data_IF_979979010793
#
_entry.id   IF_979979010793
#
_cell.length_a   1.000
_cell.length_b   1.000
_cell.length_c   1.000
_cell.angle_alpha   90.00
_cell.angle_beta   90.00
_cell.angle_gamma   90.00
#
_symmetry.space_group_name_H-M   'P 1'
#
loop_
_entity.id
_entity.type
_entity.pdbx_description
1 polymer ?
#
# COMPACT_ATOMS: atom_id res chain seq x y z
N UNK A 1 76.03 -41.66 5.40
CA UNK A 1 75.58 -40.35 4.58
C UNK A 1 73.52 -40.19 4.83
N UNK A 2 73.64 -39.15 5.98
CA UNK A 2 72.53 -39.09 6.41
C UNK A 2 72.03 -37.77 6.04
N UNK A 3 70.31 -37.88 5.44
CA UNK A 3 69.76 -36.62 4.92
C UNK A 3 68.68 -36.21 6.13
N UNK A 4 69.10 -35.14 6.36
CA UNK A 4 68.48 -34.61 7.40
C UNK A 4 67.01 -33.84 6.82
N UNK A 5 65.90 -34.22 6.71
CA UNK A 5 64.70 -33.29 6.55
C UNK A 5 64.59 -32.36 7.52
N UNK A 6 64.28 -30.95 7.48
CA UNK A 6 64.04 -30.25 7.90
C UNK A 6 62.54 -29.63 7.70
N UNK A 7 61.79 -29.51 8.33
CA UNK A 7 59.92 -29.70 8.66
C UNK A 7 59.98 -28.04 8.79
N UNK A 8 59.36 -27.50 8.13
CA UNK A 8 58.63 -25.88 7.83
C UNK A 8 57.23 -26.27 8.88
N UNK A 9 56.67 -25.80 9.70
CA UNK A 9 55.60 -25.67 10.37
C UNK A 9 55.29 -24.61 10.72
N UNK A 10 53.81 -23.77 9.56
CA UNK A 10 53.62 -22.65 9.26
C UNK A 10 52.49 -22.34 9.83
N UNK A 11 52.72 -21.61 10.86
CA UNK A 11 51.71 -20.97 11.87
C UNK A 11 50.43 -20.29 11.31
N UNK A 12 49.57 -20.79 10.39
CA UNK A 12 48.08 -20.07 10.34
C UNK A 12 47.52 -19.31 11.53
N UNK A 13 47.64 -18.66 12.21
CA UNK A 13 46.59 -17.77 12.91
C UNK A 13 45.52 -16.99 12.40
N UNK A 14 44.86 -18.02 12.83
CA UNK A 14 43.26 -17.77 12.58
C UNK A 14 42.73 -16.82 13.50
N UNK A 15 42.64 -15.40 12.76
CA UNK A 15 42.19 -14.35 13.39
C UNK A 15 40.49 -14.50 13.39
N UNK A 16 39.99 -15.65 14.56
CA UNK A 16 38.20 -15.92 14.71
C UNK A 16 37.88 -14.23 14.86
N UNK A 17 37.28 -13.52 14.06
CA UNK A 17 36.20 -12.12 14.29
C UNK A 17 35.12 -12.66 14.60
N UNK A 18 35.54 -12.45 15.75
CA UNK A 18 33.70 -12.58 16.49
C UNK A 18 33.11 -11.44 16.10
N UNK A 19 32.04 -11.97 15.04
CA UNK A 19 31.05 -11.42 14.81
C UNK A 19 29.73 -11.82 15.67
N UNK A 20 29.96 -10.45 16.58
CA UNK A 20 28.36 -10.43 17.49
C UNK A 20 27.57 -10.58 16.36
N UNK A 21 26.43 -11.50 16.13
CA UNK A 21 25.04 -10.94 15.93
C UNK A 21 24.59 -9.68 16.64
N UNK A 22 24.62 -8.47 15.87
CA UNK A 22 23.94 -7.49 17.09
C UNK A 22 22.01 -8.54 16.63
N UNK A 23 21.92 -8.53 18.23
CA UNK A 23 20.57 -9.21 18.74
C UNK A 23 19.85 -7.48 18.45
N UNK A 24 19.04 -8.11 17.59
CA UNK A 24 17.64 -7.02 17.75
C UNK A 24 17.06 -7.61 18.66
N UNK A 25 17.16 -6.84 19.93
CA UNK A 25 16.06 -6.48 21.17
C UNK A 25 14.66 -6.76 20.20
N UNK A 26 14.19 -7.49 20.77
CA UNK A 26 12.97 -7.45 20.00
C UNK A 26 12.22 -6.39 21.14
N UNK A 27 11.69 -4.86 20.30
CA UNK A 27 10.74 -3.98 21.45
C UNK A 27 9.65 -4.75 21.43
N UNK A 28 9.34 -5.34 22.61
CA UNK A 28 8.64 -5.84 23.06
C UNK A 28 7.59 -4.31 24.04
N UNK A 29 6.16 -4.24 22.96
CA UNK A 29 5.25 -3.06 23.20
C UNK A 29 4.97 -2.43 21.98
N UNK A 30 4.11 -1.71 22.18
CA UNK A 30 3.38 -0.36 20.88
C UNK A 30 4.03 -0.01 20.18
N UNK A 31 4.01 -0.02 19.01
CA UNK A 31 4.07 0.64 18.05
C UNK A 31 5.15 2.25 17.91
N UNK A 32 5.61 2.70 18.15
CA UNK A 32 6.24 3.82 18.06
C UNK A 32 5.88 4.45 17.11
N UNK A 33 4.64 5.53 16.82
CA UNK A 33 4.57 6.29 15.13
C UNK A 33 4.92 7.65 15.65
N UNK A 34 5.04 8.39 14.38
CA UNK A 34 4.87 9.50 14.22
C UNK A 34 3.87 9.79 13.44
N UNK A 35 3.13 11.17 12.98
CA UNK A 35 1.90 11.28 12.00
C UNK A 35 2.88 12.45 11.32
N UNK A 36 2.55 12.08 9.72
CA UNK A 36 2.50 13.40 8.98
C UNK A 36 1.43 13.13 8.59
N UNK A 37 0.93 14.62 8.65
CA UNK A 37 -0.62 14.92 7.98
C UNK A 37 -1.80 14.26 9.35
N UNK A 38 -2.87 15.05 8.81
CA UNK A 38 -4.44 14.65 9.96
C UNK A 38 -5.29 14.86 8.56
N UNK A 39 -5.03 14.77 7.37
CA UNK A 39 -6.10 15.81 6.54
C UNK A 39 -6.38 14.08 6.04
N UNK A 40 -6.39 12.88 5.67
CA UNK A 40 -6.67 11.77 5.59
C UNK A 40 -7.43 11.35 6.44
N UNK A 41 -8.67 10.92 6.34
CA UNK A 41 -9.44 10.10 6.87
C UNK A 41 -9.14 8.50 7.37
N UNK A 42 -8.08 8.36 6.61
CA UNK A 42 -7.92 7.05 7.27
C UNK A 42 -6.83 7.29 8.66
N UNK A 43 -7.00 8.00 8.86
CA UNK A 43 -6.18 8.18 10.33
C UNK A 43 -6.80 8.22 11.71
N UNK A 44 -8.53 8.26 11.37
CA UNK A 44 -9.02 7.64 12.16
C UNK A 44 -9.38 6.35 12.49
N UNK A 45 -8.70 5.18 11.62
CA UNK A 45 -8.29 4.26 11.81
C UNK A 45 -7.51 3.77 12.63
N UNK A 46 -6.20 4.81 12.37
CA UNK A 46 -5.12 4.69 13.54
C UNK A 46 -5.32 5.00 14.99
N UNK A 47 -6.09 6.21 15.00
CA UNK A 47 -6.38 6.44 16.78
C UNK A 47 -7.27 5.50 16.79
N UNK A 48 -7.93 4.45 16.34
CA UNK A 48 -8.81 3.07 16.93
C UNK A 48 -7.82 2.19 17.50
N UNK A 49 -6.15 2.04 16.83
CA UNK A 49 -5.23 1.48 17.05
C UNK A 49 -4.73 1.86 18.11
N UNK A 50 -4.43 3.32 18.40
CA UNK A 50 -4.03 3.98 19.39
C UNK A 50 -4.83 3.79 20.76
N UNK A 51 -6.57 4.04 20.55
CA UNK A 51 -7.09 4.03 21.86
C UNK A 51 -6.71 2.41 22.31
N UNK A 52 -6.63 1.37 21.53
CA UNK A 52 -6.26 0.15 21.81
C UNK A 52 -4.62 0.31 22.47
N UNK A 53 -4.07 0.83 22.76
CA UNK A 53 -2.69 0.70 23.02
C UNK A 53 -2.02 0.00 22.28
N UNK A 54 -2.12 -0.99 20.59
CA UNK A 54 -1.52 -1.30 19.94
C UNK A 54 -0.64 -0.19 19.75
N UNK A 55 -0.61 1.52 18.86
CA UNK A 55 0.47 2.23 19.15
C UNK A 55 0.51 2.85 19.92
N UNK A 56 1.67 3.74 19.93
CA UNK A 56 1.97 4.93 20.81
C UNK A 56 2.92 5.97 19.43
N UNK A 57 1.98 6.87 19.80
CA UNK A 57 1.79 8.22 18.86
C UNK A 57 2.67 9.03 19.49
N UNK A 58 3.97 9.14 19.59
CA UNK A 58 5.14 10.12 19.79
C UNK A 58 5.09 10.95 19.15
N UNK A 59 4.58 11.64 18.41
CA UNK A 59 4.30 13.13 17.47
C UNK A 59 3.64 13.23 16.67
N UNK A 60 2.88 14.53 16.23
CA UNK A 60 2.22 15.00 14.67
C UNK A 60 2.71 16.09 14.55
N UNK A 61 2.98 16.22 13.19
CA UNK A 61 3.17 17.01 12.78
C UNK A 61 2.16 17.40 11.68
N UNK A 62 1.59 18.40 12.10
CA UNK A 62 0.78 19.37 11.54
C UNK A 62 0.56 20.62 11.65
N UNK A 63 0.14 21.42 9.88
CA UNK A 63 0.02 22.54 10.91
C UNK A 63 -1.11 23.69 10.58
N UNK A 64 -2.46 22.70 10.15
CA UNK A 64 -3.60 23.12 10.22
C UNK A 64 -4.11 23.54 11.68
N UNK A 65 -4.14 24.25 12.52
CA UNK A 65 -4.57 24.47 14.10
C UNK A 65 -5.84 24.15 14.42
N UNK A 66 -6.55 24.05 13.13
CA UNK A 66 -8.31 23.76 13.14
C UNK A 66 -7.97 22.22 13.38
N UNK A 67 -7.35 21.47 12.33
CA UNK A 67 -7.24 20.14 13.11
C UNK A 67 -6.33 19.52 14.00
N UNK A 68 -5.39 20.27 14.52
CA UNK A 68 -5.04 20.14 15.95
C UNK A 68 -5.45 20.32 16.82
N UNK A 69 -6.41 21.25 16.82
CA UNK A 69 -7.70 21.35 18.03
C UNK A 69 -8.09 20.20 18.34
N UNK A 70 -8.99 19.73 16.50
CA UNK A 70 -9.72 18.88 16.37
C UNK A 70 -8.96 17.54 17.18
N UNK A 71 -8.43 16.83 16.81
CA UNK A 71 -7.64 15.97 17.43
C UNK A 71 -6.95 15.95 18.96
N UNK A 72 -6.81 17.14 19.57
CA UNK A 72 -6.60 17.34 21.06
C UNK A 72 -7.91 17.24 21.48
N UNK A 73 -8.86 17.87 21.32
CA UNK A 73 -10.05 17.29 21.99
C UNK A 73 -10.68 16.26 21.72
N UNK A 74 -10.86 15.55 20.89
CA UNK A 74 -11.26 14.22 20.73
C UNK A 74 -10.46 13.16 21.03
N UNK A 75 -9.67 12.85 21.25
CA UNK A 75 -8.22 12.31 21.61
C UNK A 75 -7.52 11.72 22.95
N UNK A 76 -7.79 13.28 23.12
CA UNK A 76 -7.25 13.78 24.72
C UNK A 76 -5.90 13.88 24.56
N UNK A 77 -5.17 14.32 23.82
CA UNK A 77 -4.00 14.48 23.40
C UNK A 77 -3.49 15.65 23.52
N UNK A 78 -1.63 15.62 24.12
CA UNK A 78 -0.89 16.83 24.68
C UNK A 78 -0.25 17.80 23.99
N UNK A 79 -0.40 19.00 24.06
CA UNK A 79 0.39 19.93 23.43
C UNK A 79 1.64 19.81 22.93
N UNK A 80 1.89 18.94 23.77
CA UNK A 80 3.69 18.60 24.09
C UNK A 80 3.93 17.19 22.22
N UNK A 81 2.96 16.90 21.80
CA UNK A 81 3.28 15.94 20.79
C UNK A 81 2.93 16.79 19.03
N UNK A 82 2.15 17.73 19.43
CA UNK A 82 2.25 18.63 17.75
C UNK A 82 3.42 19.33 17.92
N UNK A 83 3.24 19.28 16.45
CA UNK A 83 4.85 19.85 15.91
C UNK A 83 3.97 20.40 14.61
N UNK A 84 4.70 21.64 13.97
CA UNK A 84 4.69 22.15 12.84
C UNK A 84 4.74 21.90 11.46
N UNK A 85 5.98 20.54 11.67
CA UNK A 85 6.21 20.25 10.46
C UNK A 85 6.97 19.28 10.92
N UNK A 86 7.21 18.10 10.11
CA UNK A 86 7.86 16.47 10.01
C UNK A 86 9.19 16.73 10.61
N UNK A 87 10.12 17.91 9.87
CA UNK A 87 11.45 18.20 10.54
C UNK A 87 11.63 18.71 11.63
N UNK A 88 10.85 19.78 12.30
CA UNK A 88 10.76 19.74 13.51
C UNK A 88 10.75 19.12 14.27
N UNK A 89 9.55 17.89 14.15
CA UNK A 89 9.02 16.45 15.00
C UNK A 89 10.15 15.75 15.16
N UNK A 90 11.15 15.31 14.18
CA UNK A 90 11.95 14.13 13.57
C UNK A 90 13.67 14.77 14.43
N UNK A 91 13.42 16.00 14.99
CA UNK A 91 14.84 16.67 15.59
C UNK A 91 14.41 16.64 17.39
N UNK A 92 13.30 16.33 17.45
CA UNK A 92 12.75 15.64 18.96
C UNK A 92 12.60 14.52 19.53
N UNK A 93 11.70 13.87 18.82
CA UNK A 93 11.01 12.45 18.90
C UNK A 93 11.84 11.90 17.75
N UNK A 94 11.97 10.23 18.21
CA UNK A 94 12.29 8.78 17.63
C UNK A 94 11.15 7.81 17.35
N UNK A 95 10.54 7.79 16.48
CA UNK A 95 9.95 7.16 16.14
C UNK A 95 10.09 5.52 15.54
N UNK A 96 9.98 4.91 15.76
CA UNK A 96 9.82 3.78 14.87
C UNK A 96 9.66 3.72 13.31
N UNK A 97 8.66 4.48 13.34
CA UNK A 97 8.06 4.91 11.84
C UNK A 97 7.23 5.72 12.00
N UNK A 98 7.14 6.66 10.71
CA UNK A 98 6.17 7.80 10.34
C UNK A 98 5.54 7.10 9.15
N UNK A 99 3.63 7.78 9.43
CA UNK A 99 2.52 7.65 8.96
C UNK A 99 2.06 8.44 8.52
N UNK A 100 2.27 8.93 7.33
CA UNK A 100 1.35 9.78 6.46
C UNK A 100 -0.13 9.96 5.83
N UNK A 101 -0.48 10.60 6.50
CA UNK A 101 -2.21 11.11 6.34
C UNK A 101 -1.88 12.45 5.58
N UNK A 102 -1.52 13.04 4.97
CA UNK A 102 -1.53 14.14 3.90
C UNK A 102 -1.55 13.86 2.77
N UNK A 103 -2.25 14.36 1.65
CA UNK A 103 -2.13 14.67 -0.01
C UNK A 103 -1.21 13.75 -0.17
N UNK A 104 -1.82 12.27 -1.21
CA UNK A 104 -0.77 11.66 -2.12
C UNK A 104 0.36 12.55 -2.68
N UNK A 105 -0.02 13.94 -3.27
CA UNK A 105 1.04 14.11 -3.56
C UNK A 105 2.03 15.11 -2.46
N UNK A 106 1.92 14.56 -1.44
CA UNK A 106 3.27 14.85 0.05
C UNK A 106 3.73 13.71 0.15
N UNK A 107 3.73 12.48 -0.38
CA UNK A 107 4.15 10.92 0.29
C UNK A 107 5.93 11.60 -0.12
N UNK A 108 6.16 11.67 -0.70
CA UNK A 108 7.35 12.38 -1.60
C UNK A 108 8.39 13.17 -0.83
N UNK A 109 7.78 14.27 -0.11
CA UNK A 109 8.79 15.08 0.68
C UNK A 109 8.23 14.43 1.95
N UNK A 110 7.54 13.82 2.58
CA UNK A 110 7.58 12.81 3.64
C UNK A 110 8.46 11.77 3.73
N UNK A 111 9.01 11.21 2.32
CA UNK A 111 10.27 10.06 2.16
C UNK A 111 11.60 10.74 2.18
N UNK A 112 11.82 12.15 1.93
CA UNK A 112 12.68 13.46 2.17
C UNK A 112 13.13 13.54 3.31
N UNK A 113 12.49 13.38 3.70
CA UNK A 113 12.72 14.09 5.56
C UNK A 113 12.85 13.07 6.54
N UNK A 114 12.23 11.47 5.82
CA UNK A 114 12.55 11.02 6.88
C UNK A 114 13.76 10.05 6.12
N UNK A 115 14.00 9.54 4.94
CA UNK A 115 15.06 8.65 4.40
C UNK A 115 16.35 9.12 5.37
N UNK A 116 17.24 10.24 5.26
CA UNK A 116 18.38 11.04 5.94
C UNK A 116 18.76 10.36 7.02
N UNK A 117 17.57 10.13 8.06
CA UNK A 117 16.86 9.87 9.54
C UNK A 117 17.36 8.69 9.56
N UNK A 118 17.45 7.90 8.65
CA UNK A 118 17.09 6.50 8.93
C UNK A 118 15.53 5.74 9.53
N UNK A 119 14.18 6.52 9.40
CA UNK A 119 13.45 6.75 9.47
C UNK A 119 12.51 6.22 8.30
N UNK A 120 11.53 4.86 8.81
CA UNK A 120 10.86 4.02 7.96
C UNK A 120 9.52 4.75 7.96
N UNK A 121 8.93 4.26 6.61
CA UNK A 121 7.97 5.25 6.78
C UNK A 121 6.42 4.57 6.13
N UNK A 122 5.26 4.76 6.47
CA UNK A 122 4.22 3.65 5.23
C UNK A 122 3.61 5.12 4.91
N UNK A 123 3.05 5.20 3.69
CA UNK A 123 2.06 6.13 3.42
C UNK A 123 1.21 5.48 2.72
N UNK A 124 -0.38 6.54 2.82
CA UNK A 124 -1.54 6.01 2.13
C UNK A 124 -1.29 5.73 1.18
N UNK A 125 -2.40 5.22 0.30
CA UNK A 125 -2.69 4.72 -1.04
C UNK A 125 -3.15 5.26 -2.04
N UNK A 126 -2.65 5.74 -3.36
CA UNK A 126 -1.32 5.14 -3.82
C UNK A 126 0.16 5.88 -3.22
N UNK A 127 0.95 5.31 -3.48
CA UNK A 127 2.47 5.08 -3.39
C UNK A 127 2.42 6.91 -3.63
N UNK A 128 2.21 7.53 -4.57
CA UNK A 128 2.40 8.82 -5.47
C UNK A 128 1.83 9.04 -6.79
N UNK A 129 1.37 10.33 -7.25
CA UNK A 129 0.58 10.54 -7.71
C UNK A 129 1.44 10.69 -9.26
N UNK A 130 2.56 10.22 -9.43
CA UNK A 130 3.60 10.71 -10.58
C UNK A 130 4.18 9.60 -10.57
N UNK A 131 4.70 8.72 -11.58
CA UNK A 131 5.90 7.97 -11.88
C UNK A 131 6.98 8.48 -11.18
N UNK A 132 7.48 9.76 -11.71
CA UNK A 132 8.62 10.23 -11.17
C UNK A 132 8.63 10.65 -9.63
N UNK A 133 7.68 11.02 -9.02
CA UNK A 133 7.86 10.55 -7.45
C UNK A 133 8.10 9.55 -6.76
N UNK A 134 7.36 8.23 -7.52
CA UNK A 134 7.19 6.82 -7.09
C UNK A 134 8.80 6.72 -7.58
N UNK A 135 9.67 6.39 -8.61
CA UNK A 135 10.86 6.57 -8.41
C UNK A 135 11.78 7.26 -7.60
N UNK A 136 11.70 8.27 -7.25
CA UNK A 136 12.31 9.38 -6.09
C UNK A 136 12.31 8.59 -4.83
N UNK A 137 11.20 7.76 -4.54
CA UNK A 137 10.61 7.24 -3.10
C UNK A 137 11.63 6.06 -3.08
N UNK A 138 11.15 5.37 -4.26
CA UNK A 138 12.30 4.01 -4.74
C UNK A 138 13.79 4.27 -4.36
N UNK A 139 14.12 5.16 -4.79
CA UNK A 139 15.72 5.49 -4.91
C UNK A 139 15.78 6.39 -3.27
N UNK A 140 15.55 6.54 -2.84
CA UNK A 140 15.44 7.15 -1.90
C UNK A 140 15.58 6.14 0.02
N UNK A 141 14.69 5.28 -0.46
CA UNK A 141 14.27 3.81 0.15
C UNK A 141 15.73 2.84 0.13
N UNK A 142 16.12 2.79 -1.25
CA UNK A 142 17.66 2.11 -1.44
C UNK A 142 18.33 2.86 -1.09
N UNK A 143 18.49 3.82 -1.16
CA UNK A 143 20.04 4.60 -0.62
C UNK A 143 20.33 4.36 1.08
N UNK A 144 18.99 5.08 1.67
CA UNK A 144 19.24 4.96 3.04
C UNK A 144 18.86 4.07 3.63
N UNK A 145 18.40 2.65 3.02
CA UNK A 145 18.30 1.43 2.90
C UNK A 145 17.16 1.43 4.73
N UNK A 146 15.73 2.18 4.47
CA UNK A 146 14.82 2.23 5.07
C UNK A 146 13.48 1.59 4.22
N UNK A 147 12.50 1.06 5.24
CA UNK A 147 11.22 0.68 4.42
C UNK A 147 10.36 1.72 3.94
N UNK A 148 9.76 1.37 2.69
CA UNK A 148 8.89 2.94 2.27
C UNK A 148 7.70 1.24 2.24
N UNK A 149 6.09 1.77 2.90
CA UNK A 149 5.58 0.98 2.84
C UNK A 149 3.86 1.50 2.74
N UNK A 150 2.90 1.04 1.35
CA UNK A 150 1.85 1.64 1.21
C UNK A 150 0.47 0.58 1.68
N UNK A 151 -0.13 1.26 2.41
CA UNK A 151 -1.62 1.00 2.93
C UNK A 151 -2.62 1.22 1.80
N UNK A 152 -3.21 -0.23 1.93
CA UNK A 152 -4.01 -0.89 1.18
C UNK A 152 -5.51 -1.32 2.17
N UNK A 153 -6.60 -1.05 2.23
CA UNK A 153 -7.69 -2.05 2.94
C UNK A 153 -7.73 -3.47 2.71
N UNK A 154 -7.55 -3.13 1.19
CA UNK A 154 -7.92 -4.47 0.62
C UNK A 154 -6.30 -5.56 0.79
N UNK A 155 -5.03 -4.82 1.26
CA UNK A 155 -4.45 -5.92 2.04
C UNK A 155 -4.68 -7.08 3.02
N UNK A 156 -5.96 -6.34 3.55
CA UNK A 156 -6.02 -7.10 4.87
C UNK A 156 -7.42 -8.25 4.73
N UNK A 157 -7.88 -8.12 3.66
CA UNK A 157 -8.66 -9.06 3.55
C UNK A 157 -7.99 -10.46 3.34
N UNK A 158 -8.91 -11.65 4.08
CA UNK A 158 -8.58 -12.65 4.20
C UNK A 158 -9.07 -13.47 2.88
N UNK A 159 -10.04 -12.94 2.37
CA UNK A 159 -10.46 -13.24 0.73
C UNK A 159 -9.21 -13.37 -0.24
N UNK A 160 -8.69 -12.33 -0.77
CA UNK A 160 -7.57 -11.65 -1.13
C UNK A 160 -6.34 -12.77 -1.07
N UNK A 161 -6.54 -12.49 0.54
CA UNK A 161 -5.07 -13.75 0.85
C UNK A 161 -5.32 -15.26 0.43
N UNK A 162 -6.33 -15.43 0.27
CA UNK A 162 -6.73 -16.80 -0.19
C UNK A 162 -7.03 -17.15 -1.41
N UNK A 163 -7.88 -16.01 -2.13
CA UNK A 163 -6.98 -15.95 -3.60
C UNK A 163 -6.23 -16.29 -4.18
N UNK A 164 -5.22 -15.14 -3.51
CA UNK A 164 -3.65 -15.45 -3.92
C UNK A 164 -3.10 -17.06 -3.61
N UNK A 165 -2.91 -17.32 -2.59
CA UNK A 165 -3.01 -18.48 -2.03
C UNK A 165 -3.11 -19.97 -3.41
N UNK A 166 -4.76 -19.40 -4.05
CA UNK A 166 -4.95 -20.64 -4.45
C UNK A 166 -4.78 -20.18 -6.01
N UNK A 167 -4.02 -18.85 -6.18
CA UNK A 167 -3.59 -18.98 -7.58
C UNK A 167 -2.51 -19.11 -7.79
N UNK A 168 -1.55 -19.18 -6.49
CA UNK A 168 -0.13 -19.43 -6.47
C UNK A 168 0.13 -20.99 -6.42
N UNK A 169 -0.67 -22.01 -5.64
CA UNK A 169 -1.08 -23.43 -5.56
C UNK A 169 -1.93 -24.06 -7.17
N UNK A 170 -1.69 -22.87 -8.05
CA UNK A 170 -2.16 -23.31 -9.13
C UNK A 170 -3.36 -24.28 -9.44
N UNK A 171 -4.18 -23.80 -8.22
CA UNK A 171 -5.72 -24.50 -8.08
C UNK A 171 -6.33 -24.23 -9.33
N UNK A 172 -6.14 -23.16 -10.09
CA UNK A 172 -7.30 -22.74 -11.28
C UNK A 172 -6.64 -22.27 -12.76
N UNK A 173 -5.18 -23.30 -12.92
CA UNK A 173 -4.82 -23.20 -13.84
C UNK A 173 -4.03 -21.80 -13.90
N UNK A 174 -3.40 -21.37 -14.91
CA UNK A 174 -3.02 -20.35 -15.54
C UNK A 174 -4.24 -18.90 -15.41
N UNK A 175 -3.54 -17.74 -15.27
CA UNK A 175 -4.77 -16.54 -14.85
C UNK A 175 -5.06 -15.76 -16.50
N UNK A 176 -6.52 -16.10 -16.72
CA UNK A 176 -7.17 -15.73 -18.35
C UNK A 176 -7.12 -14.15 -18.01
N UNK A 177 -8.34 -14.14 -17.39
CA UNK A 177 -8.78 -12.93 -16.92
C UNK A 177 -9.17 -12.58 -15.04
N UNK A 178 -8.77 -10.87 -15.21
CA UNK A 178 -9.23 -10.34 -13.90
C UNK A 178 -9.97 -9.33 -14.09
N UNK A 179 -11.07 -9.20 -12.93
CA UNK A 179 -11.81 -7.95 -12.92
C UNK A 179 -11.66 -7.59 -11.16
N UNK A 180 -12.03 -6.49 -10.89
CA UNK A 180 -11.84 -5.65 -9.88
C UNK A 180 -12.73 -4.78 -9.87
N UNK A 181 -13.76 -4.70 -8.92
CA UNK A 181 -14.97 -3.42 -8.80
C UNK A 181 -14.54 -3.07 -7.31
N UNK A 182 -14.18 -1.84 -7.67
CA UNK A 182 -13.39 -0.82 -6.54
C UNK A 182 -14.76 0.91 -6.34
N UNK A 183 -15.28 0.56 -5.61
CA UNK A 183 -16.12 1.50 -5.33
C UNK A 183 -17.16 1.99 -4.18
N UNK A 184 -17.70 3.23 -4.33
CA UNK A 184 -18.76 3.55 -3.90
C UNK A 184 -20.08 4.59 -3.94
N UNK A 185 -20.65 5.25 -3.61
CA UNK A 185 -21.82 6.10 -4.02
C UNK A 185 -20.85 7.94 -4.21
N UNK A 186 -19.48 7.84 -3.50
CA UNK A 186 -18.79 9.05 -3.79
C UNK A 186 -18.26 9.64 -2.44
N UNK A 187 -17.14 9.60 -2.24
CA UNK A 187 -16.45 10.53 -0.89
C UNK A 187 -17.38 11.93 -0.09
N UNK A 188 -17.88 12.37 -0.80
CA UNK A 188 -18.85 13.58 -0.73
C UNK A 188 -20.26 12.93 0.13
N UNK A 189 -20.88 11.90 -0.69
CA UNK A 189 -21.86 11.18 -0.33
C UNK A 189 -22.28 10.39 0.87
N UNK A 190 -20.74 9.67 1.08
CA UNK A 190 -20.47 9.02 2.08
C UNK A 190 -20.17 9.74 3.55
N UNK A 191 -20.02 11.07 3.16
CA UNK A 191 -19.59 11.67 4.00
C UNK A 191 -17.91 12.11 4.91
N UNK A 192 -17.30 12.10 3.66
CA UNK A 192 -15.82 12.39 3.97
C UNK A 192 -15.78 13.40 4.76
N UNK A 193 -14.36 13.44 5.65
CA UNK A 193 -14.10 15.30 5.78
C UNK A 193 -13.87 16.27 4.58
N UNK A 194 -14.22 17.39 5.52
CA UNK A 194 -13.87 18.75 4.17
C UNK A 194 -12.73 19.05 4.20
N UNK A 195 -11.76 18.45 4.90
CA UNK A 195 -10.55 18.53 5.09
C UNK A 195 -10.08 17.23 4.21
N UNK A 196 -10.19 16.20 4.01
CA UNK A 196 -10.14 14.80 2.95
C UNK A 196 -10.79 15.74 1.82
N UNK A 197 -11.94 15.48 1.70
CA UNK A 197 -12.98 16.35 0.32
C UNK A 197 -11.96 17.09 -0.41
N UNK A 198 -11.06 18.39 0.17
CA UNK A 198 -10.48 19.36 -0.65
C UNK A 198 -9.24 18.52 -1.53
N UNK A 199 -8.84 17.99 -0.49
CA UNK A 199 -7.32 17.35 -1.54
C UNK A 199 -8.20 16.55 -2.47
N UNK A 200 -9.13 15.05 -1.90
CA UNK A 200 -8.95 14.48 -2.53
C UNK A 200 -10.05 14.72 -4.09
N UNK A 201 -10.38 15.43 -4.38
CA UNK A 201 -11.26 16.14 -5.65
C UNK A 201 -10.84 16.80 -5.86
N UNK A 202 -9.30 17.09 -5.71
CA UNK A 202 -7.99 18.50 -7.17
C UNK A 202 -6.93 17.29 -7.37
N UNK A 203 -6.97 17.57 -8.71
CA UNK A 203 -6.32 16.42 -9.86
C UNK A 203 -4.82 16.82 -8.99
N UNK A 204 -4.54 17.87 -9.00
CA UNK A 204 -3.03 18.50 -8.40
C UNK A 204 -2.38 17.53 -6.90
N UNK A 205 -3.11 17.04 -6.02
CA UNK A 205 -2.91 16.13 -4.83
C UNK A 205 -3.41 15.16 -4.78
N UNK A 206 -4.45 14.41 -5.34
CA UNK A 206 -4.67 12.88 -5.54
C UNK A 206 -4.00 12.83 -6.81
N UNK A 207 -3.90 13.34 -8.03
CA UNK A 207 -3.53 12.71 -9.11
C UNK A 207 -4.65 12.51 -10.17
N UNK A 208 -5.87 12.39 -9.74
CA UNK A 208 -7.13 12.17 -10.35
C UNK A 208 -8.06 12.39 -9.44
N UNK A 209 -9.21 12.07 -10.32
CA UNK A 209 -10.63 11.81 -9.26
C UNK A 209 -10.54 9.68 -8.89
N UNK A 210 -11.71 9.14 -9.09
CA UNK A 210 -12.09 7.71 -9.07
C UNK A 210 -10.83 6.93 -9.52
N UNK A 211 -10.17 7.50 -10.58
CA UNK A 211 -9.20 6.77 -11.69
C UNK A 211 -8.37 6.16 -10.31
N UNK A 212 -7.85 7.51 -10.22
CA UNK A 212 -6.83 7.33 -8.72
C UNK A 212 -6.80 6.89 -7.37
N UNK A 213 -8.26 7.11 -6.87
CA UNK A 213 -8.90 6.81 -5.48
C UNK A 213 -9.32 5.40 -5.37
N UNK A 214 -9.61 4.80 -6.44
CA UNK A 214 -10.18 3.09 -6.87
C UNK A 214 -9.68 2.62 -7.57
N UNK A 215 -8.78 2.85 -8.80
CA UNK A 215 -7.95 2.28 -9.72
C UNK A 215 -7.11 1.45 -9.28
N UNK A 216 -6.40 2.15 -8.07
CA UNK A 216 -5.12 1.74 -7.68
C UNK A 216 -5.24 0.47 -6.33
N UNK A 217 -6.38 -0.08 -6.11
CA UNK A 217 -6.49 -1.12 -5.64
C UNK A 217 -6.78 -2.43 -6.69
N UNK A 218 -7.43 -2.29 -7.52
CA UNK A 218 -7.55 -3.21 -8.59
C UNK A 218 -6.08 -2.99 -9.09
N UNK A 219 -5.72 -2.23 -9.30
CA UNK A 219 -4.34 -2.46 -9.79
C UNK A 219 -3.12 -3.39 -8.85
N UNK A 220 -2.91 -2.92 -7.65
CA UNK A 220 -2.62 -3.47 -6.57
C UNK A 220 -2.44 -4.89 -6.73
N UNK A 221 -3.48 -5.31 -6.44
CA UNK A 221 -4.07 -6.45 -6.73
C UNK A 221 -3.91 -7.41 -7.72
N UNK A 222 -4.29 -7.17 -8.62
CA UNK A 222 -3.73 -7.61 -9.95
C UNK A 222 -1.45 -7.70 -10.01
N UNK A 223 -1.22 -6.75 -9.89
CA UNK A 223 -0.20 -6.20 -9.87
C UNK A 223 0.51 -7.84 -9.18
N UNK A 224 -0.08 -8.16 -7.68
CA UNK A 224 0.59 -8.99 -6.99
C UNK A 224 0.31 -10.36 -7.39
N UNK A 225 -1.24 -10.66 -8.11
CA UNK A 225 -1.48 -11.95 -8.66
C UNK A 225 -0.23 -12.57 -9.77
N UNK A 226 -0.02 -11.38 -10.48
CA UNK A 226 0.71 -11.35 -11.45
C UNK A 226 2.21 -11.29 -10.93
N UNK A 227 3.03 -11.55 -9.86
CA UNK A 227 4.34 -11.42 -9.67
C UNK A 227 4.98 -10.53 -9.63
N UNK A 228 4.31 -9.29 -9.55
CA UNK A 228 4.80 -7.78 -10.21
C UNK A 228 5.00 -7.97 -11.56
N UNK A 229 4.50 -8.51 -12.17
CA UNK A 229 4.92 -8.19 -12.87
C UNK A 229 3.58 -6.68 -13.92
N UNK A 230 4.56 -5.99 -14.66
CA UNK A 230 3.78 -5.03 -15.48
C UNK A 230 2.89 -5.25 -16.18
N UNK A 231 1.79 -4.87 -16.89
CA UNK A 231 1.07 -4.92 -18.03
C UNK A 231 1.84 -4.72 -19.43
N UNK A 232 1.67 -5.22 -20.63
CA UNK A 232 2.30 -4.56 -21.83
C UNK A 232 1.64 -3.57 -22.14
N UNK A 233 0.69 -3.02 -21.55
CA UNK A 233 -0.39 -1.69 -21.86
C UNK A 233 -1.68 -1.20 -21.20
N UNK A 234 -1.67 0.09 -20.63
CA UNK A 234 -2.70 0.25 -20.34
C UNK A 234 -4.12 1.02 -21.21
N UNK A 235 -5.23 0.67 -21.32
CA UNK A 235 -6.32 1.39 -21.72
C UNK A 235 -7.43 1.96 -21.12
N UNK A 236 -7.68 3.36 -20.80
CA UNK A 236 -9.07 3.37 -19.93
C UNK A 236 -9.36 4.30 -20.62
N UNK A 237 -10.90 4.21 -19.73
CA UNK A 237 -11.98 5.34 -20.34
C UNK A 237 -12.52 6.06 -18.68
N UNK A 238 -12.83 7.60 -19.11
CA UNK A 238 -13.15 8.16 -17.52
C UNK A 238 -14.82 9.11 -18.16
N UNK A 239 -15.66 9.58 -16.93
CA UNK A 239 -16.67 9.87 -17.04
C UNK A 239 -16.73 10.80 -15.69
N UNK A 240 -17.47 12.16 -15.85
CA UNK A 240 -17.41 13.10 -15.35
C UNK A 240 -19.24 12.50 -15.03
N UNK A 241 -19.72 12.05 -14.25
CA UNK A 241 -21.52 12.12 -14.21
C UNK A 241 -22.03 13.01 -13.57
N UNK A 242 -21.04 12.99 -12.31
CA UNK A 242 -21.49 14.12 -11.29
C UNK A 242 -20.70 15.20 -11.26
N UNK A 243 -20.61 16.18 -12.34
CA UNK A 243 -19.74 17.10 -12.32
C UNK A 243 -20.37 18.40 -11.67
N UNK A 244 -21.34 18.75 -10.76
CA UNK A 244 -21.53 19.62 -10.19
C UNK A 244 -21.13 19.37 -9.07
N UNK A 245 -20.80 17.88 -8.53
CA UNK A 245 -20.07 17.51 -7.09
C UNK A 245 -18.93 17.44 -7.06
N UNK A 246 -18.30 17.18 -8.54
CA UNK A 246 -16.79 16.85 -8.34
C UNK A 246 -16.10 17.59 -10.11
N UNK A 247 -16.64 18.59 -9.48
CA UNK A 247 -16.17 19.95 -11.27
C UNK A 247 -14.68 19.56 -11.72
N UNK A 248 -13.89 19.07 -11.08
CA UNK A 248 -12.34 18.93 -11.01
C UNK A 248 -12.01 17.47 -11.80
N UNK A 249 -12.68 16.47 -11.25
CA UNK A 249 -12.15 15.20 -11.37
C UNK A 249 -13.28 14.46 -11.90
N UNK A 250 -12.57 13.63 -12.52
CA UNK A 250 -13.56 12.28 -12.80
C UNK A 250 -14.21 11.90 -11.71
N UNK A 251 -15.08 11.08 -11.60
CA UNK A 251 -16.06 10.40 -10.79
C UNK A 251 -15.77 8.79 -10.97
N UNK A 252 -15.60 8.13 -12.18
CA UNK A 252 -16.08 6.79 -12.56
C UNK A 252 -15.25 6.93 -13.88
N UNK A 253 -14.24 5.14 -13.76
CA UNK A 253 -13.46 5.04 -14.87
C UNK A 253 -13.24 3.48 -14.71
N UNK A 254 -13.13 3.02 -16.22
CA UNK A 254 -12.75 1.60 -16.12
C UNK A 254 -11.23 1.83 -17.46
N UNK A 255 -10.73 0.76 -16.51
CA UNK A 255 -9.16 0.62 -16.94
C UNK A 255 -9.01 -0.53 -17.14
N UNK A 256 -8.46 -0.96 -18.54
CA UNK A 256 -8.26 -2.21 -19.22
C UNK A 256 -6.59 -2.37 -18.86
N UNK A 257 -6.24 -3.24 -18.20
CA UNK A 257 -4.81 -4.27 -18.50
C UNK A 257 -4.03 -5.12 -19.10
N UNK A 258 -3.39 -4.89 -20.06
CA UNK A 258 -3.13 -6.15 -21.21
C UNK A 258 -1.73 -6.79 -20.60
N UNK A 259 -1.67 -7.93 -20.41
CA UNK A 259 -1.07 -8.96 -20.10
C UNK A 259 -0.77 -9.59 -21.11
N UNK A 260 0.81 -10.46 -21.34
CA UNK A 260 0.78 -10.95 -22.82
C UNK A 260 -0.10 -12.62 -22.72
N UNK A 261 -0.66 -12.82 -21.38
CA UNK A 261 -1.58 -14.42 -21.56
C UNK A 261 -2.92 -13.84 -20.88
N UNK A 262 -2.96 -12.79 -20.50
CA UNK A 262 -3.98 -12.69 -19.79
C UNK A 262 -4.75 -11.23 -19.92
N UNK A 263 -6.13 -10.87 -19.05
CA UNK A 263 -6.53 -9.18 -19.45
C UNK A 263 -7.04 -8.84 -18.17
N UNK A 264 -6.46 -7.66 -17.00
CA UNK A 264 -7.08 -7.06 -16.25
C UNK A 264 -8.16 -5.98 -16.72
N UNK A 265 -9.22 -6.16 -15.81
CA UNK A 265 -10.13 -5.18 -15.92
C UNK A 265 -10.20 -4.26 -14.49
N UNK A 266 -10.75 -3.22 -14.18
CA UNK A 266 -10.47 -2.50 -13.23
C UNK A 266 -11.98 -1.51 -13.50
N UNK A 267 -13.04 -1.79 -12.59
CA UNK A 267 -13.90 -0.64 -12.68
C UNK A 267 -14.20 0.06 -10.96
N UNK A 268 -13.61 1.43 -11.32
CA UNK A 268 -13.45 2.37 -10.51
C UNK A 268 -14.57 3.45 -10.47
N UNK A 269 -15.38 3.46 -9.20
CA UNK A 269 -16.26 4.73 -8.88
C UNK A 269 -16.70 5.43 -8.33
N UNK A 270 -17.08 6.31 -8.25
CA UNK A 270 -17.78 6.91 -7.39
C UNK A 270 -19.25 7.17 -7.63
N UNK A 271 -20.13 6.11 -7.85
CA UNK A 271 -21.33 6.47 -8.70
C UNK A 271 -22.36 5.27 -8.27
N UNK A 272 -21.38 4.46 -7.64
CA UNK A 272 -22.69 3.02 -7.06
C UNK A 272 -23.18 3.37 -6.13
N UNK A 273 -24.28 2.26 -6.15
CA UNK A 273 -25.29 2.61 -4.80
C UNK A 273 -24.99 2.03 -3.31
N UNK A 274 -23.72 1.56 -3.33
CA UNK A 274 -23.17 1.32 -2.27
C UNK A 274 -22.08 0.70 -2.12
N UNK A 275 -20.95 0.42 -1.21
CA UNK A 275 -19.61 0.30 -1.40
C UNK A 275 -19.20 -1.28 -2.13
N UNK A 276 -18.68 -1.31 -3.04
CA UNK A 276 -17.89 -2.89 -3.51
C UNK A 276 -16.39 -2.87 -4.01
N UNK A 277 -15.81 -3.94 -3.29
CA UNK A 277 -14.22 -3.86 -3.18
C UNK A 277 -14.20 -5.46 -3.26
N UNK A 278 -14.69 -5.51 -4.51
CA UNK A 278 -14.60 -7.56 -5.20
C UNK A 278 -13.60 -7.49 -5.99
N UNK A 279 -12.71 -8.80 -6.26
CA UNK A 279 -12.34 -9.32 -7.29
C UNK A 279 -12.11 -10.78 -7.40
N UNK A 280 -12.31 -10.73 -9.08
CA UNK A 280 -12.69 -11.97 -9.82
C UNK A 280 -11.21 -12.39 -10.73
N UNK A 281 -11.17 -13.74 -10.35
CA UNK A 281 -9.95 -14.42 -11.01
C UNK A 281 -10.37 -15.36 -11.98
N UNK A 282 -10.32 -15.49 -13.43
CA UNK A 282 -10.96 -16.57 -14.11
C UNK A 282 -8.90 -17.26 -14.77
N UNK A 283 -9.30 -18.35 -14.10
CA UNK A 283 -7.84 -19.46 -14.63
C UNK A 283 -8.59 -20.30 -15.83
N UNK A 284 -7.30 -21.03 -16.40
CA UNK A 284 -7.65 -22.09 -17.29
C UNK A 284 -8.68 -22.93 -16.74
N UNK A 285 -8.25 -23.87 -15.67
CA UNK A 285 -9.36 -25.03 -14.75
C UNK A 285 -10.17 -24.09 -13.86
N UNK A 286 -10.54 -22.76 -13.77
CA UNK A 286 -11.14 -22.53 -12.78
C UNK A 286 -11.71 -21.19 -12.76
N UNK A 287 -12.35 -20.82 -11.03
CA UNK A 287 -12.58 -19.67 -11.25
C UNK A 287 -12.68 -19.17 -9.69
N UNK A 288 -11.84 -17.80 -9.15
CA UNK A 288 -11.98 -17.43 -7.98
C UNK A 288 -12.61 -16.26 -7.66
N UNK A 289 -13.56 -15.72 -6.73
CA UNK A 289 -13.97 -14.38 -6.68
C UNK A 289 -13.77 -13.76 -5.09
N UNK A 290 -13.11 -13.00 -4.81
CA UNK A 290 -13.11 -12.68 -3.33
C UNK A 290 -14.55 -11.61 -3.16
N UNK A 291 -15.52 -11.91 -2.56
CA UNK A 291 -16.73 -11.74 -2.70
C UNK A 291 -16.62 -9.90 -1.49
N UNK A 292 -16.18 -10.06 -0.82
CA UNK A 292 -15.49 -9.26 0.15
C UNK A 292 -14.83 -9.26 1.48
N UNK A 293 -14.41 -9.08 2.52
CA UNK A 293 -13.48 -8.76 3.38
C UNK A 293 -13.21 -10.41 3.36
N UNK A 294 -13.98 -10.76 3.86
CA UNK A 294 -14.16 -12.77 4.17
C UNK A 294 -14.57 -13.65 3.75
N UNK A 295 -15.42 -13.52 2.27
CA UNK A 295 -16.42 -14.42 1.68
C UNK A 295 -15.61 -14.46 0.48
N UNK A 296 -14.94 -15.92 -0.12
CA UNK A 296 -14.79 -16.18 -1.37
C UNK A 296 -15.77 -17.18 -2.19
N UNK A 297 -15.70 -17.23 -3.20
CA UNK A 297 -16.91 -17.74 -4.21
C UNK A 297 -15.84 -18.62 -5.48
N UNK A 298 -16.19 -19.86 -5.28
CA UNK A 298 -14.84 -20.30 -5.87
C UNK A 298 -15.54 -21.94 -7.03
N UNK A 299 -15.17 -21.78 -8.23
CA UNK A 299 -15.50 -23.08 -9.34
C UNK A 299 -14.61 -23.62 -9.56
N UNK A 300 -14.30 -24.72 -9.70
CA UNK A 300 -12.93 -25.61 -10.21
C UNK A 300 -13.39 -27.08 -11.09
N UNK A 301 -12.65 -27.44 -12.44
CA UNK A 301 -12.86 -27.78 -13.18
C UNK A 301 -14.32 -28.17 -13.79
N UNK A 302 -14.92 -29.09 -13.54
CA UNK A 302 -16.39 -28.96 -14.36
C UNK A 302 -17.53 -29.50 -13.34
N UNK A 303 -17.18 -28.64 -12.16
CA UNK A 303 -18.31 -28.81 -10.97
C UNK A 303 -19.19 -28.04 -11.52
N UNK A 304 -20.11 -27.92 -11.62
CA UNK A 304 -21.27 -27.19 -12.03
C UNK A 304 -21.96 -25.93 -10.55
N UNK A 305 -22.12 -26.20 -9.72
CA UNK A 305 -21.66 -25.46 -8.72
C UNK A 305 -21.06 -24.32 -7.97
N UNK A 306 -21.43 -23.64 -7.85
CA UNK A 306 -20.36 -22.13 -7.09
C UNK A 306 -20.21 -22.74 -5.27
N UNK A 307 -18.89 -23.09 -4.97
CA UNK A 307 -18.91 -23.45 -3.76
C UNK A 307 -18.30 -21.86 -2.99
N UNK A 308 -19.66 -21.26 -1.43
CA UNK A 308 -19.73 -19.96 -0.94
C UNK A 308 -18.31 -20.55 0.19
N UNK A 309 -17.58 -19.94 0.56
CA UNK A 309 -16.90 -20.19 1.95
C UNK A 309 -16.74 -18.90 2.34
N UNK A 310 -17.46 -18.95 4.30
CA UNK A 310 -16.80 -17.35 4.74
C UNK A 310 -14.98 -18.11 5.53
N UNK A 311 -14.54 -16.96 5.34
CA UNK A 311 -12.85 -17.08 5.68
C UNK A 311 -12.88 -16.52 6.97
N UNK A 312 -12.23 -17.27 8.44
CA UNK A 312 -11.78 -16.53 9.42
C UNK A 312 -10.86 -15.19 8.89
N UNK A 313 -11.04 -14.04 9.90
CA UNK A 313 -9.76 -13.15 9.85
C UNK A 313 -8.13 -14.18 9.79
N UNK A 314 -7.37 -13.24 8.54
CA UNK A 314 -6.20 -13.75 8.78
C UNK A 314 -5.53 -13.42 10.12
N UNK A 315 -4.87 -14.66 10.34
CA UNK A 315 -3.28 -14.27 11.70
C UNK A 315 -2.83 -12.93 11.51
N UNK A 316 -1.71 -12.76 12.38
CA UNK A 316 -0.38 -11.93 12.75
C UNK A 316 0.54 -12.49 12.15
N UNK A 317 1.12 -11.65 10.53
CA UNK A 317 0.95 -9.65 10.89
C UNK A 317 0.11 -9.73 10.08
N UNK A 318 -1.01 -10.40 9.71
CA UNK A 318 -1.31 -9.91 8.01
C UNK A 318 -3.17 -9.33 8.59
N UNK A 319 -3.50 -9.56 9.99
CA UNK A 319 -4.85 -9.17 10.61
C UNK A 319 -5.18 -7.75 10.26
N UNK A 320 -4.25 -6.58 9.84
CA UNK A 320 -4.07 -5.03 9.85
C UNK A 320 -2.85 -4.63 9.73
N UNK A 321 -2.41 -3.35 8.96
CA UNK A 321 -1.44 -2.96 8.73
C UNK A 321 -0.25 -2.59 10.07
N UNK A 322 -0.99 -2.27 11.15
CA UNK A 322 -0.33 -1.76 12.47
C UNK A 322 0.56 -3.39 12.90
N UNK A 323 -0.22 -4.38 12.81
CA UNK A 323 0.51 -5.66 12.99
C UNK A 323 1.61 -5.53 11.98
N UNK A 324 1.59 -5.88 10.69
CA UNK A 324 1.92 -5.85 9.37
C UNK A 324 3.63 -5.19 9.56
N UNK A 325 2.97 -4.11 9.71
CA UNK A 325 4.14 -2.92 9.94
C UNK A 325 5.34 -3.05 11.25
N UNK A 326 4.61 -3.22 12.10
CA UNK A 326 5.53 -4.08 13.37
C UNK A 326 6.02 -4.93 12.99
N UNK A 327 5.59 -6.31 12.49
CA UNK A 327 6.30 -7.17 12.03
C UNK A 327 7.52 -7.30 10.97
N UNK A 328 7.06 -6.21 9.94
CA UNK A 328 8.29 -5.81 9.06
C UNK A 328 9.35 -4.90 9.78
N UNK A 329 9.37 -3.73 10.40
CA UNK A 329 10.30 -3.11 11.22
C UNK A 329 10.88 -3.78 12.56
N UNK A 330 10.18 -4.66 12.82
CA UNK A 330 11.23 -5.72 13.78
C UNK A 330 11.85 -6.81 13.35
N UNK A 331 12.04 -7.46 11.85
CA UNK A 331 12.53 -7.97 11.48
C UNK A 331 11.91 -9.59 11.30
N UNK A 332 10.49 -9.38 11.99
CA UNK A 332 10.05 -10.79 12.06
C UNK A 332 8.87 -11.40 10.88
N UNK A 333 9.04 -10.14 9.86
CA UNK A 333 8.68 -10.34 8.11
C UNK A 333 9.47 -9.46 7.56
N UNK A 334 10.12 -10.45 6.45
CA UNK A 334 10.84 -9.55 5.56
C UNK A 334 9.70 -9.63 4.58
N UNK A 335 9.68 -7.89 4.18
CA UNK A 335 8.96 -7.57 2.98
C UNK A 335 9.24 -8.61 1.60
N UNK A 336 8.47 -8.96 0.94
CA UNK A 336 9.38 -9.68 -0.33
C UNK A 336 8.19 -8.82 -1.91
N UNK A 337 7.58 -9.36 -2.80
CA UNK A 337 6.72 -8.61 -3.41
C UNK A 337 5.11 -9.13 -2.70
N UNK A 338 4.76 -8.04 -2.18
CA UNK A 338 3.38 -8.28 -1.48
C UNK A 338 2.83 -6.54 -1.46
N UNK A 339 1.43 -6.85 -1.34
CA UNK A 339 0.54 -6.07 -1.85
C UNK A 339 1.11 -4.60 -1.20
N UNK A 340 1.91 -4.21 -0.05
CA UNK A 340 2.18 -2.86 0.75
C UNK A 340 3.95 -2.79 0.24
N UNK A 341 4.63 -3.61 -0.74
CA UNK A 341 6.03 -3.39 -1.20
C UNK A 341 5.89 -2.45 -2.20
N UNK A 342 7.14 -1.53 -2.39
CA UNK A 342 8.02 -0.67 -3.16
C UNK A 342 7.72 -0.82 -4.61
N UNK A 343 8.35 -2.11 -4.84
CA UNK A 343 7.98 -2.95 -6.05
C UNK A 343 6.87 -2.88 -6.60
N UNK A 344 5.77 -3.66 -5.93
CA UNK A 344 4.64 -3.83 -6.16
C UNK A 344 3.71 -2.21 -6.88
N UNK A 345 4.04 -0.83 -5.66
CA UNK A 345 3.57 -0.03 -5.79
C UNK A 345 4.12 1.01 -6.58
N UNK A 346 5.35 0.76 -7.41
CA UNK A 346 5.58 1.21 -8.47
C UNK A 346 4.85 0.96 -9.40
N UNK A 347 4.66 -0.40 -9.43
CA UNK A 347 4.15 -0.69 -11.14
C UNK A 347 2.68 0.18 -11.08
N UNK A 348 1.87 -0.03 -10.06
CA UNK A 348 0.37 0.71 -9.81
C UNK A 348 0.40 2.09 -9.87
N UNK A 349 1.52 2.86 -9.46
CA UNK A 349 1.54 4.51 -9.97
C UNK A 349 1.56 4.41 -11.42
N UNK A 350 2.52 3.66 -12.20
CA UNK A 350 2.95 3.53 -13.93
C UNK A 350 1.94 3.03 -14.62
N UNK A 351 0.95 1.77 -13.72
CA UNK A 351 -0.45 1.87 -14.41
C UNK A 351 -1.74 3.00 -14.03
N UNK A 352 -1.49 3.63 -13.34
CA UNK A 352 -2.42 4.95 -13.00
C UNK A 352 -1.97 5.98 -14.03
N UNK A 353 -1.10 5.89 -14.15
CA UNK A 353 -0.51 7.21 -14.74
C UNK A 353 -0.64 6.80 -16.46
N UNK A 354 -0.52 5.45 -17.05
CA UNK A 354 -0.36 5.10 -18.09
C UNK A 354 -2.05 5.22 -18.58
N UNK A 355 -3.25 4.78 -17.37
CA UNK A 355 -4.75 4.82 -17.49
C UNK A 355 -4.91 6.79 -17.46
N UNK A 356 -4.50 7.28 -16.97
CA UNK A 356 -4.94 8.82 -16.76
C UNK A 356 -4.47 9.47 -18.39
N UNK A 357 -3.41 8.82 -19.17
CA UNK A 357 -2.35 9.55 -20.05
C UNK A 357 -4.04 8.67 -21.42
N UNK A 358 -4.00 7.20 -21.19
CA UNK A 358 -4.84 6.75 -22.22
C UNK A 358 -6.01 7.42 -22.41
N UNK A 359 -6.45 7.79 -20.79
CA UNK A 359 -8.11 7.85 -20.94
C UNK A 359 -8.19 10.27 -21.45
N UNK A 360 -6.99 10.53 -21.54
CA UNK A 360 -6.63 12.07 -22.24
C UNK A 360 -6.37 11.69 -23.98
N UNK A 361 -5.61 10.41 -24.18
CA UNK A 361 -5.35 10.46 -25.58
C UNK A 361 -6.48 9.08 -26.95
N UNK A 362 -7.15 8.57 -25.82
CA UNK A 362 -7.87 7.98 -26.56
C UNK A 362 -7.30 6.65 -27.32
N UNK A 363 -6.43 6.09 -26.34
CA UNK A 363 -5.71 4.97 -26.90
C UNK A 363 -4.74 4.08 -26.22
N UNK A 364 -4.56 2.84 -26.74
CA UNK A 364 -3.52 2.10 -25.56
C UNK A 364 -2.04 2.88 -25.50
N UNK A 365 -1.32 3.33 -24.02
CA UNK A 365 -0.11 3.47 -23.50
C UNK A 365 0.11 1.85 -22.87
N UNK A 366 1.66 1.89 -24.21
CA UNK A 366 2.43 1.22 -23.25
C UNK A 366 3.10 1.16 -21.59
N UNK A 367 3.72 0.50 -20.97
CA UNK A 367 3.89 0.39 -20.09
C UNK A 367 5.56 -0.09 -20.02
N UNK A 368 6.82 0.80 -20.21
CA UNK A 368 7.82 0.55 -19.73
C UNK A 368 8.35 0.34 -18.54
#
# INVERSE_FOLDING_TARGET
MKRQLVLFVALFAFAIMNIHPLEASAQNGPLKVALAGLSHDHVYLLMQHYKKGEVNIVGIAESDTILVNKFKKNYHLEDSIFYKDLTTLLKHKKPEVVMAFDPNSAHLSVVKVCAPLHVDVMVEKPLATTVEDAVQIVSLAEKYHIQVLTDYETSWYASNLNVYQQVKGDQIGGIRKMVAHDGHQGPKEIGCSPEFLRWLTDPQTNGAGALFDFGCYGANLMTWLMDGKAPSAVYATIRHIKPDIYPKVEDDATIVLDYPKATGIIEASWNWPFNIKDLEVFGKTGYLQAVDPSTIRERKGKDPAFNIKKLEAPGTPYQNYVAYVTAVLRGQLKPGNDLSSLQNNLIVVKILSAARQSAKEGRKIPIN
#
